data_IF_241292227958
#
_entry.id   IF_241292227958
#
_cell.length_a   1.000
_cell.length_b   1.000
_cell.length_c   1.000
_cell.angle_alpha   90.00
_cell.angle_beta   90.00
_cell.angle_gamma   90.00
#
_symmetry.space_group_name_H-M   'P 1'
#
loop_
_entity.id
_entity.type
_entity.pdbx_description
1 polymer ?
#
# COMPACT_ATOMS: atom_id res chain seq x y z
N UNK A 1 -29.23 69.74 -0.03
CA UNK A 1 -29.47 68.35 -0.47
C UNK A 1 -28.55 67.42 -0.41
N UNK A 2 -29.15 66.11 0.13
CA UNK A 2 -28.36 64.68 -0.05
C UNK A 2 -28.51 63.73 -1.03
N UNK A 3 -28.00 63.41 -1.59
CA UNK A 3 -27.82 62.81 -2.92
C UNK A 3 -28.35 61.45 -3.00
N UNK A 4 -29.34 61.30 -3.82
CA UNK A 4 -30.02 60.05 -4.24
C UNK A 4 -29.54 58.47 -4.12
N UNK A 5 -28.25 58.61 -3.85
CA UNK A 5 -27.11 57.08 -4.16
C UNK A 5 -27.78 56.41 -3.23
N UNK A 6 -28.17 56.34 -1.97
CA UNK A 6 -28.24 55.73 -0.93
C UNK A 6 -29.94 54.71 -1.10
N UNK A 7 -30.46 55.28 -1.71
CA UNK A 7 -31.98 54.36 -1.20
C UNK A 7 -32.09 53.19 -2.16
N UNK A 8 -30.74 52.53 -3.12
CA UNK A 8 -30.66 51.67 -4.12
C UNK A 8 -29.81 50.64 -3.37
N UNK A 9 -29.40 51.17 -2.61
CA UNK A 9 -28.22 49.67 -1.34
C UNK A 9 -28.78 49.35 -0.68
N UNK A 10 -30.35 49.81 -0.09
CA UNK A 10 -30.96 49.34 1.08
C UNK A 10 -31.77 47.68 0.37
N UNK A 11 -32.47 47.61 -0.73
CA UNK A 11 -33.05 46.50 -1.21
C UNK A 11 -31.69 45.47 -1.65
N UNK A 12 -30.74 45.83 -2.06
CA UNK A 12 -29.60 44.96 -2.09
C UNK A 12 -28.92 44.38 -0.75
N UNK A 13 -28.65 45.43 0.35
CA UNK A 13 -28.21 44.53 1.78
C UNK A 13 -29.37 43.69 2.47
N UNK A 14 -30.63 44.35 1.71
CA UNK A 14 -31.64 43.03 2.25
C UNK A 14 -31.88 42.07 1.82
N UNK A 15 -31.63 41.96 0.46
CA UNK A 15 -31.42 40.42 -0.59
C UNK A 15 -30.30 39.73 -0.01
N UNK A 16 -29.23 40.21 0.33
CA UNK A 16 -27.86 40.01 0.82
C UNK A 16 -27.93 39.09 2.23
N UNK A 17 -28.28 40.02 3.07
CA UNK A 17 -29.11 39.18 4.43
C UNK A 17 -29.98 38.32 4.73
N UNK A 18 -30.98 38.23 3.38
CA UNK A 18 -31.86 37.63 3.54
C UNK A 18 -31.47 36.06 2.98
N UNK A 19 -30.58 36.13 2.16
CA UNK A 19 -29.83 34.84 1.36
C UNK A 19 -29.06 34.16 2.69
N UNK A 20 -28.41 34.82 3.23
CA UNK A 20 -27.50 34.59 4.29
C UNK A 20 -28.27 34.22 5.41
N UNK A 21 -29.30 34.61 5.56
CA UNK A 21 -30.69 34.15 6.65
C UNK A 21 -30.74 32.46 6.12
N UNK A 22 -31.01 32.54 4.82
CA UNK A 22 -32.22 31.67 4.33
C UNK A 22 -30.97 30.44 3.97
N UNK A 23 -29.31 30.68 4.15
CA UNK A 23 -28.45 29.97 3.71
C UNK A 23 -27.89 29.33 5.40
N UNK A 24 -27.99 29.81 6.42
CA UNK A 24 -27.83 29.85 7.82
C UNK A 24 -28.87 28.78 8.25
N UNK A 25 -30.25 28.63 7.62
CA UNK A 25 -30.79 28.26 8.53
C UNK A 25 -30.95 26.75 7.81
N UNK A 26 -30.54 26.67 6.17
CA UNK A 26 -30.17 25.26 5.53
C UNK A 26 -29.28 24.45 6.00
N UNK A 27 -27.73 25.36 6.51
CA UNK A 27 -26.83 25.14 7.01
C UNK A 27 -27.09 24.40 8.60
N UNK A 28 -28.22 24.99 9.24
CA UNK A 28 -28.68 24.83 10.72
C UNK A 28 -29.54 23.21 10.70
N UNK A 29 -30.02 23.24 9.55
CA UNK A 29 -31.13 22.07 8.97
C UNK A 29 -29.70 20.96 8.54
N UNK A 30 -29.44 21.40 7.76
CA UNK A 30 -27.76 19.94 7.67
C UNK A 30 -27.40 19.94 8.39
N UNK A 31 -27.09 20.47 9.35
CA UNK A 31 -26.17 20.50 10.36
C UNK A 31 -26.94 19.37 11.36
N UNK A 32 -28.10 19.67 12.07
CA UNK A 32 -28.99 18.86 12.32
C UNK A 32 -29.20 17.14 12.07
N UNK A 33 -29.58 17.75 10.58
CA UNK A 33 -29.30 15.88 10.10
C UNK A 33 -28.09 14.89 10.13
N UNK A 34 -27.25 15.87 9.76
CA UNK A 34 -26.09 15.46 9.63
C UNK A 34 -24.79 14.98 11.07
N UNK A 35 -25.64 15.75 12.07
CA UNK A 35 -25.43 15.37 13.62
C UNK A 35 -25.59 13.85 14.07
N UNK A 36 -27.17 13.44 13.18
CA UNK A 36 -27.34 11.76 13.21
C UNK A 36 -26.56 10.80 12.63
N UNK A 37 -25.74 11.37 11.69
CA UNK A 37 -25.16 10.85 10.98
C UNK A 37 -23.21 11.02 11.24
N UNK A 38 -23.04 11.52 12.00
CA UNK A 38 -22.13 11.80 12.62
C UNK A 38 -21.41 10.90 13.10
N UNK A 39 -22.21 9.38 13.56
CA UNK A 39 -22.08 8.25 14.56
C UNK A 39 -22.31 7.21 12.90
N UNK A 40 -22.67 7.56 11.97
CA UNK A 40 -22.81 6.36 10.85
C UNK A 40 -21.93 6.61 9.51
N UNK A 41 -20.26 6.18 9.33
CA UNK A 41 -19.21 6.67 8.49
C UNK A 41 -20.03 5.60 7.19
N UNK A 42 -21.04 5.41 7.33
CA UNK A 42 -21.40 4.22 6.19
C UNK A 42 -22.78 4.89 4.97
N UNK A 43 -22.71 6.35 4.90
CA UNK A 43 -23.42 6.71 3.74
C UNK A 43 -22.39 7.76 3.17
N UNK A 44 -22.62 7.15 1.65
CA UNK A 44 -22.19 7.76 0.58
C UNK A 44 -23.05 9.25 0.53
N UNK A 45 -22.63 10.38 0.91
CA UNK A 45 -23.44 11.52 1.00
C UNK A 45 -24.03 12.13 -0.75
N UNK A 46 -23.25 11.60 -1.37
CA UNK A 46 -23.15 11.36 -3.46
C UNK A 46 -22.26 10.69 -3.60
N UNK A 47 -22.72 9.63 -4.55
CA UNK A 47 -22.51 8.09 -4.78
C UNK A 47 -21.26 8.83 -6.57
N UNK A 48 -22.09 10.04 -6.95
CA UNK A 48 -20.97 10.43 -8.57
C UNK A 48 -20.16 11.60 -7.88
N UNK A 49 -19.06 11.00 -7.83
CA UNK A 49 -17.85 12.45 -8.00
C UNK A 49 -18.32 13.18 -9.08
N UNK A 50 -18.44 12.80 -10.06
CA UNK A 50 -19.02 14.19 -11.42
C UNK A 50 -19.76 14.48 -11.53
N UNK A 51 -20.93 14.57 -10.69
CA UNK A 51 -22.39 15.19 -9.71
C UNK A 51 -21.80 15.92 -9.17
N UNK A 52 -20.78 15.79 -7.81
CA UNK A 52 -20.02 16.27 -7.29
C UNK A 52 -19.37 17.65 -7.25
N UNK A 53 -18.55 17.03 -8.22
CA UNK A 53 -17.34 18.23 -9.22
C UNK A 53 -17.94 19.27 -9.56
N UNK A 54 -19.38 18.87 -10.36
CA UNK A 54 -20.00 19.88 -10.87
C UNK A 54 -20.80 20.74 -9.81
N UNK A 55 -21.17 20.06 -9.04
CA UNK A 55 -22.14 21.15 -7.54
C UNK A 55 -20.75 21.66 -7.18
N UNK A 56 -19.43 21.53 -7.02
CA UNK A 56 -18.47 21.91 -6.12
C UNK A 56 -18.69 23.47 -6.12
N UNK A 57 -18.75 24.22 -7.18
CA UNK A 57 -18.50 25.37 -7.59
C UNK A 57 -17.26 25.68 -7.44
N UNK A 58 -16.77 25.16 -7.80
CA UNK A 58 -14.24 25.19 -7.80
C UNK A 58 -14.58 24.61 -6.90
N UNK A 59 -14.58 24.56 -5.63
CA UNK A 59 -13.70 23.94 -4.12
C UNK A 59 -13.54 22.41 -4.57
N UNK A 60 -13.33 21.82 -6.08
CA UNK A 60 -13.31 20.07 -5.64
C UNK A 60 -12.22 19.79 -4.74
N UNK A 61 -11.20 20.35 -4.62
CA UNK A 61 -9.55 20.07 -3.70
C UNK A 61 -10.04 19.77 -2.57
N UNK A 62 -10.67 21.28 -2.46
CA UNK A 62 -11.25 20.97 -0.73
C UNK A 62 -12.46 19.67 -0.08
N UNK A 63 -13.19 19.34 -1.52
CA UNK A 63 -14.34 18.31 -0.98
C UNK A 63 -13.37 16.91 -1.67
N UNK A 64 -11.86 16.89 -2.16
CA UNK A 64 -11.26 15.64 -2.39
C UNK A 64 -10.98 15.88 -0.82
N UNK A 65 -10.01 16.43 -0.13
CA UNK A 65 -9.69 16.67 1.24
C UNK A 65 -10.87 15.52 2.50
N UNK A 66 -12.04 16.49 1.74
CA UNK A 66 -13.45 16.16 2.75
C UNK A 66 -12.96 14.59 2.63
N UNK A 67 -13.75 14.05 1.61
CA UNK A 67 -13.83 12.77 1.26
C UNK A 67 -12.48 11.66 1.21
N UNK A 68 -11.01 12.30 1.35
CA UNK A 68 -10.00 11.38 1.91
C UNK A 68 -9.63 11.22 2.85
N UNK A 69 -10.61 12.63 3.92
CA UNK A 69 -10.26 12.64 5.26
C UNK A 69 -11.55 11.03 5.62
N UNK A 70 -12.22 11.30 4.89
CA UNK A 70 -13.41 9.94 5.47
C UNK A 70 -13.01 8.51 5.38
N UNK A 71 -11.98 8.65 3.76
CA UNK A 71 -11.37 7.48 3.64
C UNK A 71 -10.78 6.60 4.71
N UNK A 72 -9.97 7.59 5.44
CA UNK A 72 -8.49 7.67 6.15
C UNK A 72 -9.17 7.22 7.41
N UNK A 73 -10.52 7.90 7.84
CA UNK A 73 -11.15 7.47 9.27
C UNK A 73 -12.25 6.36 8.99
N UNK A 74 -12.75 6.03 7.79
CA UNK A 74 -13.47 4.94 7.43
C UNK A 74 -12.36 3.70 7.69
N UNK A 75 -11.36 3.47 6.76
CA UNK A 75 -10.42 2.24 7.11
C UNK A 75 -10.29 1.95 8.52
N UNK A 76 -9.36 3.49 8.88
CA UNK A 76 -8.85 2.93 10.70
C UNK A 76 -10.11 2.70 11.57
N UNK A 77 -10.89 2.97 11.49
CA UNK A 77 -11.95 3.00 12.34
C UNK A 77 -12.27 1.15 11.98
N UNK A 78 -12.39 0.62 10.47
CA UNK A 78 -12.74 -0.99 10.79
C UNK A 78 -11.38 -1.50 11.54
N UNK A 79 -10.40 -1.02 10.93
CA UNK A 79 -8.62 -1.56 11.68
C UNK A 79 -8.89 -1.66 13.42
N UNK A 80 -9.41 -0.43 13.46
CA UNK A 80 -9.24 -0.90 14.94
C UNK A 80 -10.89 -1.50 15.84
N UNK A 81 -11.59 -1.85 15.50
CA UNK A 81 -12.93 -1.85 15.47
C UNK A 81 -13.14 -4.12 14.90
N UNK A 82 -11.61 -4.46 14.32
CA UNK A 82 -10.90 -5.78 14.05
C UNK A 82 -11.98 -5.51 12.69
N UNK A 83 -13.30 -5.06 11.81
CA UNK A 83 -13.80 -5.82 10.84
C UNK A 83 -13.31 -5.97 9.58
N UNK A 84 -13.59 -7.05 8.74
CA UNK A 84 -12.90 -7.72 7.49
C UNK A 84 -14.00 -7.26 6.33
N UNK A 85 -14.86 -6.16 6.48
CA UNK A 85 -16.30 -5.74 5.25
C UNK A 85 -15.19 -4.03 5.34
N UNK A 86 -14.56 -4.18 4.04
CA UNK A 86 -14.23 -2.29 3.49
C UNK A 86 -15.26 -1.81 1.98
N UNK A 87 -15.94 -2.84 2.12
CA UNK A 87 -17.30 -2.22 1.10
C UNK A 87 -17.58 -0.43 0.62
N UNK A 88 -17.44 -0.03 1.18
CA UNK A 88 -17.43 1.70 1.27
C UNK A 88 -15.76 1.94 0.45
N UNK A 89 -14.65 1.21 0.73
CA UNK A 89 -13.20 1.90 0.34
C UNK A 89 -13.03 2.29 -0.85
N UNK A 90 -13.66 1.84 -1.54
CA UNK A 90 -13.48 1.60 -3.06
C UNK A 90 -14.22 3.08 -3.69
N UNK A 91 -15.88 2.81 -3.38
CA UNK A 91 -16.17 4.24 -3.85
C UNK A 91 -15.98 5.32 -2.88
N UNK A 92 -15.57 5.33 -1.82
CA UNK A 92 -14.39 6.63 -1.32
C UNK A 92 -13.55 7.19 -1.93
N UNK A 93 -12.74 6.33 -2.43
CA UNK A 93 -11.78 6.36 -3.30
C UNK A 93 -11.96 7.06 -4.16
N UNK A 94 -12.75 5.99 -5.67
CA UNK A 94 -13.29 6.67 -6.74
C UNK A 94 -13.54 8.33 -6.65
N UNK A 95 -14.41 8.23 -5.29
CA UNK A 95 -14.76 9.90 -5.38
C UNK A 95 -14.05 11.23 -5.27
N UNK A 96 -13.06 10.34 -4.36
CA UNK A 96 -11.84 11.38 -4.33
C UNK A 96 -10.60 11.65 -5.02
N UNK A 97 -10.33 10.47 -5.55
CA UNK A 97 -9.47 10.72 -7.29
C UNK A 97 -9.99 11.69 -8.28
N UNK A 98 -11.98 11.62 -8.19
CA UNK A 98 -12.46 11.99 -9.41
C UNK A 98 -12.57 13.41 -9.07
N UNK A 99 -12.56 13.90 -7.75
CA UNK A 99 -12.58 15.60 -7.35
C UNK A 99 -11.18 16.53 -7.48
N UNK A 100 -9.91 15.58 -7.11
CA UNK A 100 -9.22 15.79 -7.11
C UNK A 100 -7.88 14.97 -7.99
N UNK A 101 -7.66 14.88 -9.06
CA UNK A 101 -6.95 14.05 -10.04
C UNK A 101 -5.31 13.81 -9.35
N UNK A 102 -4.98 14.95 -9.04
CA UNK A 102 -3.65 15.43 -8.67
C UNK A 102 -3.34 14.92 -6.91
N UNK A 103 -4.38 14.59 -6.25
CA UNK A 103 -3.75 14.08 -4.82
C UNK A 103 -3.53 12.89 -4.65
N UNK A 104 -2.17 12.41 -5.79
CA UNK A 104 -1.24 11.45 -5.31
C UNK A 104 -1.21 10.86 -3.93
N UNK A 105 -1.97 11.31 -3.28
CA UNK A 105 -1.39 10.73 -1.45
C UNK A 105 -2.96 9.31 -1.82
N UNK A 106 -4.27 9.96 -2.37
CA UNK A 106 -5.53 9.08 -2.30
C UNK A 106 -4.97 7.89 -3.35
N UNK A 107 -4.06 7.99 -4.47
CA UNK A 107 -4.12 6.70 -4.95
C UNK A 107 -2.82 6.11 -4.39
N UNK A 108 -1.79 6.54 -3.64
CA UNK A 108 -0.96 5.49 -2.56
C UNK A 108 -1.41 4.80 -2.12
N UNK A 109 -1.85 5.53 -0.87
CA UNK A 109 -2.14 5.38 0.29
C UNK A 109 -3.68 4.02 -0.19
N UNK A 110 -3.97 4.62 -0.62
CA UNK A 110 -5.58 3.93 -1.29
C UNK A 110 -5.63 2.57 -2.10
N UNK A 111 -4.42 2.69 -2.72
CA UNK A 111 -4.34 1.43 -3.37
C UNK A 111 -3.28 0.51 -2.37
N UNK A 112 -3.10 0.74 -0.99
CA UNK A 112 -2.65 -0.33 -0.15
C UNK A 112 -3.88 -0.41 0.66
N UNK A 113 -4.79 0.29 0.63
CA UNK A 113 -5.88 -0.02 1.42
C UNK A 113 -7.04 -0.77 0.85
N UNK A 114 -6.76 -0.89 -0.55
CA UNK A 114 -7.71 -1.73 -1.57
C UNK A 114 -6.65 -3.10 -1.79
N UNK A 115 -5.51 -3.47 -2.00
CA UNK A 115 -5.04 -4.59 -2.10
C UNK A 115 -5.01 -5.25 -0.97
N UNK A 116 -4.72 -5.33 0.02
CA UNK A 116 -4.02 -5.66 1.12
C UNK A 116 -5.51 -6.73 1.87
N UNK A 117 -5.06 -8.22 1.85
CA UNK A 117 -6.83 -8.49 2.53
C UNK A 117 -7.06 -8.61 4.02
N UNK A 118 -8.25 -9.09 3.74
CA UNK A 118 -9.10 -8.97 5.18
C UNK A 118 -8.18 -9.38 6.42
N UNK A 119 -7.68 -9.37 7.57
CA UNK A 119 -8.50 -8.14 8.46
C UNK A 119 -7.97 -6.30 8.17
N UNK A 120 -6.72 -6.46 6.94
CA UNK A 120 -5.77 -5.31 6.93
C UNK A 120 -5.89 -4.50 6.23
N UNK A 121 -7.07 -5.17 5.15
CA UNK A 121 -7.65 -4.06 3.80
C UNK A 121 -9.19 -4.95 3.05
N UNK A 122 -9.62 -4.65 1.77
CA UNK A 122 -10.30 -4.86 1.24
C UNK A 122 -10.11 -5.98 0.60
N UNK A 123 -8.71 -6.41 -0.36
CA UNK A 123 -8.57 -7.77 -0.68
C UNK A 123 -9.22 -7.67 -2.23
N UNK A 124 -9.28 -6.17 -2.86
CA UNK A 124 -9.54 -6.01 -3.96
C UNK A 124 -7.94 -5.33 -4.80
N UNK A 125 -7.17 -6.30 -5.21
CA UNK A 125 -6.09 -5.69 -5.88
C UNK A 125 -6.28 -4.63 -7.24
N UNK A 126 -7.33 -5.39 -8.05
CA UNK A 126 -8.13 -4.97 -9.16
C UNK A 126 -8.22 -3.62 -9.12
N UNK A 127 -9.25 -3.56 -8.07
CA UNK A 127 -9.69 -1.96 -7.84
C UNK A 127 -8.28 -1.62 -7.55
N UNK A 128 -7.54 -1.91 -6.49
CA UNK A 128 -6.15 -1.15 -6.62
C UNK A 128 -5.34 -0.99 -7.82
N UNK A 129 -5.39 -1.92 -8.84
CA UNK A 129 -4.61 -1.40 -10.14
C UNK A 129 -5.35 -0.18 -10.70
N UNK A 130 -6.49 -0.64 -10.92
CA UNK A 130 -7.45 0.52 -11.84
C UNK A 130 -7.54 2.36 -10.72
N UNK A 131 -7.39 2.24 -9.77
CA UNK A 131 -7.43 3.53 -8.87
C UNK A 131 -5.66 3.99 -9.26
N UNK A 132 -4.33 3.18 -9.23
CA UNK A 132 -3.27 3.59 -9.51
C UNK A 132 -2.84 4.18 -11.69
N UNK A 133 -3.56 3.47 -11.94
CA UNK A 133 -3.65 3.09 -13.55
C UNK A 133 -4.23 4.54 -13.64
N UNK A 134 -5.25 5.02 -13.20
CA UNK A 134 -6.08 6.19 -13.18
C UNK A 134 -5.37 7.52 -12.78
N UNK A 135 -4.48 7.14 -11.52
CA UNK A 135 -3.35 7.96 -11.30
C UNK A 135 -2.20 8.31 -11.89
N UNK A 136 -1.73 7.53 -12.88
CA UNK A 136 -0.79 7.58 -13.81
C UNK A 136 -0.90 8.87 -15.14
N UNK A 137 -2.04 8.58 -15.33
CA UNK A 137 -2.72 9.11 -16.79
C UNK A 137 -2.80 10.55 -16.09
N UNK A 138 -3.66 10.75 -14.87
CA UNK A 138 -3.90 12.46 -14.33
C UNK A 138 -2.31 12.88 -13.69
N UNK A 139 -0.96 12.19 -13.47
CA UNK A 139 -0.13 12.47 -13.05
C UNK A 139 0.53 12.11 -13.98
N UNK A 140 1.18 12.23 -14.99
CA UNK A 140 2.32 11.42 -16.26
C UNK A 140 3.81 12.01 -15.35
N UNK A 141 4.13 12.90 -14.60
CA UNK A 141 5.45 13.03 -14.23
C UNK A 141 5.59 12.84 -12.88
N UNK A 142 4.83 11.86 -12.22
CA UNK A 142 4.69 11.62 -11.04
C UNK A 142 5.38 9.70 -10.82
N UNK A 143 6.54 9.57 -10.94
CA UNK A 143 7.21 8.47 -11.32
C UNK A 143 6.45 7.33 -10.50
N UNK A 144 6.70 7.38 -8.96
CA UNK A 144 6.03 6.80 -7.87
C UNK A 144 4.63 6.02 -7.70
N UNK A 145 3.69 6.50 -8.99
CA UNK A 145 2.85 6.11 -9.17
C UNK A 145 3.39 5.05 -9.48
N UNK A 146 4.03 4.52 -10.79
CA UNK A 146 4.67 3.34 -11.51
C UNK A 146 5.35 2.46 -10.59
N UNK A 147 6.13 3.15 -9.74
CA UNK A 147 7.09 1.95 -8.59
C UNK A 147 5.25 1.88 -7.87
N UNK A 148 4.53 2.10 -7.20
CA UNK A 148 3.35 1.28 -6.55
C UNK A 148 2.25 0.35 -7.61
N UNK A 149 2.12 0.68 -8.63
CA UNK A 149 2.25 -0.60 -9.54
C UNK A 149 2.79 -1.43 -9.94
N UNK A 150 3.99 -1.53 -9.75
CA UNK A 150 5.02 -2.49 -10.03
C UNK A 150 4.88 -3.31 -9.09
N UNK A 151 4.78 -2.43 -7.80
CA UNK A 151 4.99 -3.22 -6.06
C UNK A 151 3.90 -4.49 -6.46
N UNK A 152 2.86 -3.58 -6.61
CA UNK A 152 1.31 -4.39 -6.39
C UNK A 152 1.80 -5.48 -7.80
N UNK A 153 2.14 -5.28 -8.90
CA UNK A 153 1.71 -6.59 -9.50
C UNK A 153 2.72 -7.67 -8.94
N UNK A 154 4.06 -7.08 -8.31
CA UNK A 154 4.89 -8.22 -8.18
C UNK A 154 4.41 -8.35 -6.57
N UNK A 155 4.06 -7.75 -5.72
CA UNK A 155 3.78 -8.67 -4.18
C UNK A 155 2.50 -9.17 -4.13
N UNK A 156 1.25 -8.78 -4.26
CA UNK A 156 -0.22 -9.14 -4.45
C UNK A 156 -0.36 -10.20 -5.41
N UNK A 157 0.07 -10.01 -6.52
CA UNK A 157 -0.47 -10.81 -7.87
C UNK A 157 0.76 -11.47 -8.33
N UNK A 158 1.84 -11.56 -8.30
CA UNK A 158 2.96 -12.46 -7.94
C UNK A 158 3.25 -12.47 -9.89
N UNK A 159 2.71 -10.98 -10.44
CA UNK A 159 2.89 -10.93 -11.55
C UNK A 159 4.09 -9.86 -12.24
N UNK A 160 5.27 -10.61 -12.25
CA UNK A 160 6.78 -10.19 -12.49
C UNK A 160 6.97 -9.79 -14.03
N UNK A 161 6.06 -10.06 -14.88
CA UNK A 161 6.05 -9.91 -16.42
C UNK A 161 5.06 -8.54 -16.11
N UNK A 162 4.45 -8.33 -15.55
CA UNK A 162 3.62 -6.72 -15.44
C UNK A 162 4.05 -6.05 -14.51
N UNK A 163 5.14 -6.43 -13.61
CA UNK A 163 5.85 -5.93 -12.81
C UNK A 163 6.83 -4.83 -13.25
N UNK A 164 7.91 -5.92 -13.96
CA UNK A 164 8.81 -5.08 -14.63
C UNK A 164 8.63 -4.62 -15.77
N UNK A 165 7.73 -4.51 -16.67
CA UNK A 165 7.03 -3.44 -17.26
C UNK A 165 6.65 -2.32 -16.31
N UNK A 166 5.66 -2.05 -15.44
CA UNK A 166 5.77 -0.81 -14.99
C UNK A 166 6.87 0.03 -14.59
N UNK A 167 7.86 -0.72 -13.32
CA UNK A 167 9.35 -0.42 -13.49
C UNK A 167 9.67 -0.21 -14.57
N UNK A 168 9.85 -0.19 -16.00
CA UNK A 168 10.60 0.05 -16.67
C UNK A 168 9.86 1.36 -17.51
N UNK A 169 8.78 1.28 -17.86
CA UNK A 169 7.38 2.72 -17.77
C UNK A 169 7.90 3.67 -16.86
N UNK A 170 7.67 3.28 -15.57
CA UNK A 170 8.17 4.36 -14.68
C UNK A 170 9.83 5.26 -14.67
N UNK A 171 10.58 4.29 -15.29
CA UNK A 171 11.95 4.30 -15.40
C UNK A 171 12.30 5.59 -16.67
N UNK A 172 11.37 5.69 -17.33
CA UNK A 172 11.37 6.89 -18.73
C UNK A 172 11.17 8.46 -18.06
N UNK A 173 10.52 8.41 -17.26
CA UNK A 173 10.46 10.09 -16.18
C UNK A 173 11.66 10.31 -16.05
N UNK A 174 11.89 11.31 -16.62
CA UNK A 174 12.98 12.17 -16.07
C UNK A 174 13.76 12.59 -14.81
N UNK A 175 12.06 12.31 -13.73
CA UNK A 175 12.12 12.77 -12.49
C UNK A 175 12.54 11.50 -11.68
N UNK A 176 12.39 10.39 -12.36
CA UNK A 176 12.82 8.95 -11.87
C UNK A 176 14.26 8.70 -11.31
N UNK A 177 14.32 7.76 -10.01
CA UNK A 177 15.88 7.18 -9.87
C UNK A 177 15.70 6.16 -10.66
N UNK A 178 17.29 5.97 -10.70
CA UNK A 178 17.95 5.10 -11.39
C UNK A 178 17.44 4.05 -11.03
N UNK A 179 17.19 3.43 -9.77
CA UNK A 179 17.08 2.41 -9.57
C UNK A 179 16.04 1.84 -9.92
N UNK A 180 14.68 2.37 -10.77
CA UNK A 180 14.03 2.07 -11.47
C UNK A 180 14.34 1.06 -12.00
N UNK A 181 15.34 1.35 -12.73
CA UNK A 181 15.64 0.37 -14.16
C UNK A 181 16.46 -0.69 -13.84
N UNK A 182 16.92 -0.94 -13.02
CA UNK A 182 18.03 -1.95 -11.87
C UNK A 182 16.66 -2.82 -11.66
N UNK A 183 15.67 -2.19 -11.03
CA UNK A 183 14.43 -2.87 -10.65
C UNK A 183 13.97 -3.46 -12.04
N UNK A 184 13.16 -3.37 -13.03
CA UNK A 184 12.77 -3.32 -14.37
C UNK A 184 14.10 -4.58 -14.72
N UNK A 185 14.89 -4.65 -14.47
CA UNK A 185 16.14 -5.53 -15.25
C UNK A 185 15.81 -6.67 -14.31
N UNK A 186 16.12 -6.47 -12.62
CA UNK A 186 16.17 -7.82 -11.94
C UNK A 186 15.00 -8.21 -11.20
N UNK A 187 13.44 -7.99 -11.85
CA UNK A 187 12.63 -8.74 -11.81
C UNK A 187 12.31 -9.33 -13.20
N UNK A 188 12.42 -9.03 -14.46
CA UNK A 188 12.88 -9.40 -15.43
C UNK A 188 13.67 -10.99 -15.78
N UNK A 189 14.82 -10.92 -14.79
CA UNK A 189 15.96 -11.94 -14.85
C UNK A 189 15.62 -12.76 -13.84
N UNK A 190 15.26 -12.21 -12.67
CA UNK A 190 14.78 -12.99 -11.55
C UNK A 190 13.65 -12.38 -10.72
N UNK A 191 12.45 -12.33 -11.55
CA UNK A 191 11.49 -12.12 -10.87
C UNK A 191 10.99 -13.01 -9.56
N UNK A 192 10.29 -12.89 -8.22
CA UNK A 192 10.18 -13.57 -7.04
C UNK A 192 11.67 -14.18 -6.13
N UNK A 193 12.76 -13.85 -6.71
CA UNK A 193 14.09 -13.79 -6.28
C UNK A 193 14.09 -13.03 -4.62
N UNK A 194 14.66 -14.09 -3.15
CA UNK A 194 14.47 -13.11 -2.32
C UNK A 194 15.99 -12.19 -2.18
N UNK A 195 16.55 -11.80 -3.39
CA UNK A 195 17.04 -10.55 -3.61
C UNK A 195 16.83 -8.95 -3.90
N UNK A 196 16.04 -9.38 -5.15
CA UNK A 196 15.18 -8.31 -5.57
C UNK A 196 14.02 -8.16 -4.59
N UNK A 197 13.43 -8.78 -3.59
CA UNK A 197 12.65 -8.83 -3.24
C UNK A 197 13.08 -8.13 -1.79
N UNK A 198 14.17 -8.40 -1.42
CA UNK A 198 14.97 -7.97 -0.17
C UNK A 198 15.43 -6.10 -0.74
N UNK A 199 15.76 -5.94 -1.67
CA UNK A 199 16.09 -4.49 -2.08
C UNK A 199 14.77 -3.29 -2.60
N UNK A 200 13.65 -4.57 -2.68
CA UNK A 200 12.31 -3.19 -3.12
C UNK A 200 11.68 -2.72 -1.66
N UNK A 201 11.83 -3.82 -0.44
CA UNK A 201 11.31 -3.62 0.98
C UNK A 201 12.32 -2.81 1.69
N UNK A 202 13.52 -2.75 1.57
CA UNK A 202 14.47 -1.92 1.98
C UNK A 202 14.89 -0.39 1.28
N UNK A 203 13.97 -0.31 -0.08
CA UNK A 203 13.24 1.00 -0.88
C UNK A 203 12.62 1.66 -0.12
N UNK A 204 11.38 0.61 0.58
CA UNK A 204 10.54 1.51 1.31
C UNK A 204 10.21 1.79 2.90
N UNK A 205 11.34 0.62 3.48
CA UNK A 205 11.97 1.08 4.32
C UNK A 205 12.41 2.34 4.41
N UNK A 206 13.67 2.55 3.49
CA UNK A 206 14.52 4.45 3.54
C UNK A 206 13.49 4.94 3.54
N UNK A 207 12.36 4.86 2.20
CA UNK A 207 12.44 6.31 1.71
C UNK A 207 10.56 7.03 2.56
N UNK A 208 10.03 6.13 3.60
CA UNK A 208 8.70 6.10 4.47
C UNK A 208 9.15 7.10 5.84
N UNK A 209 8.19 8.42 5.57
CA UNK A 209 8.44 8.82 7.11
C UNK A 209 7.21 7.89 8.16
N UNK A 210 6.71 7.08 7.95
CA UNK A 210 5.48 6.51 8.40
C UNK A 210 6.09 5.74 9.53
N UNK A 211 6.07 5.21 10.82
CA UNK A 211 6.53 4.48 11.65
C UNK A 211 5.60 3.07 11.69
N UNK A 212 4.44 2.93 11.37
CA UNK A 212 4.09 2.04 10.85
C UNK A 212 4.23 1.14 9.42
N UNK A 213 4.00 2.07 8.57
CA UNK A 213 4.61 0.81 7.51
C UNK A 213 6.48 0.85 7.65
N UNK A 214 7.01 1.79 7.91
CA UNK A 214 8.68 1.24 8.13
C UNK A 214 8.53 0.19 9.65
N UNK A 215 7.91 0.13 10.16
CA UNK A 215 7.86 -1.10 10.59
C UNK A 215 7.51 -2.51 10.12
N UNK A 216 6.26 -2.11 9.53
CA UNK A 216 5.83 -3.48 8.48
C UNK A 216 7.15 -3.72 7.20
N UNK A 217 7.78 -2.40 7.14
CA UNK A 217 8.79 -2.66 5.63
C UNK A 217 9.80 -3.55 6.37
N UNK A 218 10.31 -3.12 7.82
CA UNK A 218 10.99 -4.00 8.38
C UNK A 218 11.07 -5.29 8.73
N UNK A 219 9.95 -5.65 8.88
CA UNK A 219 9.53 -7.25 9.51
C UNK A 219 9.62 -7.90 8.02
N UNK A 220 9.21 -7.40 6.77
CA UNK A 220 9.49 -8.50 5.00
C UNK A 220 10.59 -8.30 5.27
N UNK A 221 12.09 -7.42 5.50
CA UNK A 221 13.17 -7.35 5.18
C UNK A 221 14.01 -8.51 5.81
N UNK A 222 13.65 -8.72 7.50
CA UNK A 222 13.79 -9.33 8.57
C UNK A 222 13.55 -10.94 7.79
N UNK A 223 12.62 -11.29 6.98
CA UNK A 223 11.95 -12.46 6.99
C UNK A 223 12.79 -13.46 5.77
N UNK A 224 12.76 -12.04 5.06
CA UNK A 224 13.54 -12.63 3.70
C UNK A 224 15.11 -13.02 3.99
N UNK A 225 15.85 -11.94 5.01
CA UNK A 225 17.37 -12.43 5.01
C UNK A 225 17.01 -13.87 5.92
N UNK A 226 16.49 -14.26 6.65
CA UNK A 226 16.21 -15.16 6.78
C UNK A 226 15.90 -16.31 6.62
N UNK A 227 15.13 -16.42 5.28
CA UNK A 227 15.26 -17.13 4.31
C UNK A 227 16.96 -17.42 3.39
N UNK A 228 17.49 -16.51 3.19
CA UNK A 228 18.47 -16.14 2.08
C UNK A 228 19.70 -16.66 3.63
N UNK A 229 19.39 -16.25 4.35
CA UNK A 229 20.49 -16.88 5.04
C UNK A 229 20.60 -18.69 5.51
N UNK A 230 18.98 -19.10 5.40
CA UNK A 230 19.15 -20.76 5.58
C UNK A 230 19.43 -21.22 4.27
N UNK A 231 18.94 -20.78 2.63
CA UNK A 231 19.22 -21.39 1.38
C UNK A 231 20.74 -21.01 1.98
N UNK A 232 21.48 -20.46 2.68
CA UNK A 232 23.23 -20.17 2.31
C UNK A 232 23.53 -21.46 3.23
N UNK A 233 23.06 -21.99 4.83
CA UNK A 233 23.05 -22.87 5.33
C UNK A 233 22.75 -23.90 4.75
N UNK A 234 22.19 -24.31 4.30
CA UNK A 234 21.44 -25.79 3.43
C UNK A 234 22.44 -26.02 1.88
N UNK A 235 23.05 -25.04 1.20
CA UNK A 235 23.74 -25.09 0.26
C UNK A 235 25.28 -25.72 1.28
N UNK A 236 25.42 -25.36 2.65
CA UNK A 236 26.30 -25.93 2.80
C UNK A 236 26.57 -27.04 3.60
N UNK A 237 25.33 -27.32 3.94
CA UNK A 237 24.69 -29.03 5.35
C UNK A 237 24.82 -29.43 3.65
N UNK A 238 24.85 -29.23 2.09
CA UNK A 238 25.05 -30.07 0.92
C UNK A 238 25.93 -30.56 0.92
N UNK A 239 26.92 -29.13 1.13
CA UNK A 239 28.61 -29.82 0.69
C UNK A 239 28.91 -30.70 1.51
N UNK A 240 28.82 -30.38 2.65
CA UNK A 240 29.11 -31.42 3.99
C UNK A 240 28.94 -32.79 3.58
N UNK A 241 27.15 -33.20 3.12
CA UNK A 241 26.71 -34.09 3.12
C UNK A 241 27.66 -35.12 1.58
N UNK A 242 28.06 -34.23 0.70
CA UNK A 242 28.74 -34.94 -0.83
C UNK A 242 30.00 -35.29 -0.22
N UNK A 243 30.93 -34.13 0.79
CA UNK A 243 32.10 -34.70 1.16
C UNK A 243 32.30 -35.66 1.99
N UNK A 244 31.38 -35.63 3.15
CA UNK A 244 31.11 -36.95 4.20
C UNK A 244 30.27 -38.13 4.19
N UNK A 245 29.37 -38.17 3.19
CA UNK A 245 28.17 -39.05 3.30
C UNK A 245 27.21 -39.11 3.30
N UNK A 246 27.16 -38.12 4.94
CA UNK A 246 25.82 -38.17 5.86
C UNK A 246 26.33 -36.49 6.14
N UNK A 247 24.54 -35.67 6.51
CA UNK A 247 24.11 -34.74 7.01
C UNK A 247 25.08 -34.88 8.09
N UNK A 248 25.19 -32.99 8.32
CA UNK A 248 25.77 -31.90 9.37
C UNK A 248 24.83 -32.38 10.48
N UNK A 249 25.15 -33.04 11.94
CA UNK A 249 24.22 -33.33 12.79
C UNK A 249 23.90 -31.88 13.70
N UNK A 250 24.61 -30.74 12.97
CA UNK A 250 24.11 -29.40 14.02
C UNK A 250 25.28 -28.49 12.77
N UNK A 251 24.03 -27.13 13.23
CA UNK A 251 25.41 -25.84 12.87
C UNK A 251 26.62 -25.68 13.36
N UNK A 252 26.93 -26.09 14.76
CA UNK A 252 28.09 -26.37 15.48
C UNK A 252 28.95 -27.10 14.62
N UNK A 253 28.81 -28.06 13.98
CA UNK A 253 29.77 -29.03 13.14
C UNK A 253 29.69 -28.32 11.77
N UNK A 254 28.89 -27.94 11.43
CA UNK A 254 29.66 -27.21 10.13
C UNK A 254 30.60 -25.91 10.46
N UNK A 255 30.52 -24.98 11.68
CA UNK A 255 31.74 -24.12 12.05
C UNK A 255 32.60 -24.97 12.20
N UNK A 256 33.12 -26.28 13.02
CA UNK A 256 33.99 -26.59 13.52
C UNK A 256 34.77 -27.09 12.19
N UNK A 257 34.16 -27.45 11.10
CA UNK A 257 34.54 -27.79 9.84
C UNK A 257 35.16 -26.62 8.85
N UNK A 258 34.48 -25.67 9.55
CA UNK A 258 34.67 -23.91 8.49
C UNK A 258 34.37 -23.89 7.17
N UNK A 259 33.16 -24.88 7.20
CA UNK A 259 31.99 -24.36 5.79
C UNK A 259 31.31 -23.41 6.30
N UNK A 260 31.05 -22.57 7.81
CA UNK A 260 30.30 -21.35 8.39
C UNK A 260 31.64 -20.62 9.05
N UNK A 261 31.34 -19.65 8.99
CA UNK A 261 32.38 -18.66 9.69
C UNK A 261 31.69 -17.94 11.20
N UNK A 262 30.60 -18.60 11.64
CA UNK A 262 30.31 -18.46 13.14
C UNK A 262 28.71 -19.15 13.14
N UNK A 263 28.12 -19.36 14.01
CA UNK A 263 26.55 -20.05 13.87
C UNK A 263 25.83 -18.60 13.81
N UNK A 264 25.19 -18.64 12.46
CA UNK A 264 24.22 -17.88 12.30
C UNK A 264 22.98 -17.23 13.02
N UNK A 265 22.51 -16.04 13.47
CA UNK A 265 21.93 -15.93 14.15
C UNK A 265 20.30 -14.91 13.41
N UNK A 266 18.96 -15.74 12.91
CA UNK A 266 17.78 -14.11 12.42
C UNK A 266 18.04 -13.23 13.57
N UNK A 267 17.77 -11.72 12.78
CA UNK A 267 16.82 -10.94 13.02
C UNK A 267 16.73 -10.44 14.92
N UNK A 268 16.33 -11.94 15.06
CA UNK A 268 16.03 -11.76 16.69
C UNK A 268 16.48 -12.22 17.56
N UNK A 269 18.13 -12.24 16.97
CA UNK A 269 18.70 -13.18 17.67
C UNK A 269 18.77 -14.65 17.91
N UNK A 270 17.80 -15.47 17.80
CA UNK A 270 17.98 -16.43 18.12
C UNK A 270 19.06 -17.67 16.38
N UNK A 271 19.93 -18.52 17.46
CA UNK A 271 20.28 -19.69 15.88
C UNK A 271 19.47 -19.89 14.89
N UNK A 272 20.00 -20.26 14.04
CA UNK A 272 19.01 -21.17 12.98
C UNK A 272 18.83 -22.94 13.47
N UNK A 273 18.03 -23.46 13.24
CA UNK A 273 18.25 -24.98 13.34
C UNK A 273 18.59 -26.00 11.98
N UNK A 274 19.33 -26.53 11.67
CA UNK A 274 19.78 -27.75 11.11
C UNK A 274 18.60 -29.32 11.01
N UNK A 275 17.84 -28.95 10.12
CA UNK A 275 16.70 -30.97 10.28
C UNK A 275 17.90 -31.52 9.85
N UNK A 276 17.10 -32.76 10.52
CA UNK A 276 18.17 -34.35 9.59
C UNK A 276 18.47 -34.43 8.24
N UNK A 277 17.40 -33.74 7.72
CA UNK A 277 17.43 -33.82 6.43
C UNK A 277 18.38 -32.96 5.82
N UNK A 278 18.67 -32.19 6.28
CA UNK A 278 19.95 -31.14 5.78
C UNK A 278 19.34 -29.40 5.54
N UNK A 279 17.81 -29.46 5.94
CA UNK A 279 17.16 -28.25 5.83
C UNK A 279 17.07 -27.49 6.98
N UNK A 280 17.51 -26.38 6.66
CA UNK A 280 17.28 -25.14 7.63
C UNK A 280 16.03 -24.55 8.27
N UNK A 281 15.81 -24.20 9.40
CA UNK A 281 14.48 -23.73 10.13
C UNK A 281 14.54 -22.43 11.15
N UNK A 282 13.88 -21.82 11.18
CA UNK A 282 13.94 -20.98 12.83
C UNK A 282 13.98 -21.27 13.32
N UNK A 283 14.36 -20.71 14.60
CA UNK A 283 14.29 -21.09 16.27
C UNK A 283 12.42 -21.31 16.55
N UNK A 284 11.73 -21.62 17.03
CA UNK A 284 10.35 -21.55 17.50
C UNK A 284 10.33 -20.73 18.56
N UNK A 285 11.08 -19.85 18.94
CA UNK A 285 11.16 -18.74 19.52
C UNK A 285 11.16 -17.09 18.92
N UNK A 286 12.07 -17.80 17.74
CA UNK A 286 11.98 -16.66 16.59
C UNK A 286 10.63 -15.74 16.71
N UNK A 287 10.57 -14.55 16.37
CA UNK A 287 9.72 -13.56 15.96
C UNK A 287 9.34 -13.29 14.77
N UNK A 288 10.71 -13.55 13.92
CA UNK A 288 10.21 -13.37 12.63
C UNK A 288 9.71 -14.50 11.81
N UNK A 289 8.72 -13.66 10.94
CA UNK A 289 7.78 -14.43 10.15
C UNK A 289 8.62 -14.41 8.27
N UNK A 290 8.30 -15.72 7.84
CA UNK A 290 8.76 -16.17 6.52
C UNK A 290 7.30 -15.84 5.67
N UNK A 291 7.61 -14.65 5.29
CA UNK A 291 6.62 -14.54 4.35
C UNK A 291 6.55 -15.16 3.07
N UNK A 292 7.05 -16.01 2.59
CA UNK A 292 7.38 -16.74 1.33
C UNK A 292 7.10 -18.05 2.17
N UNK A 293 5.75 -18.81 1.65
CA UNK A 293 5.81 -20.16 1.22
C UNK A 293 6.11 -20.45 -0.02
N UNK A 294 6.85 -20.62 -0.61
CA UNK A 294 7.13 -20.94 -1.73
C UNK A 294 6.20 -21.70 -2.70
N UNK A 295 4.62 -22.06 -2.14
CA UNK A 295 4.12 -23.11 -2.62
C UNK A 295 3.48 -22.17 -3.95
N UNK A 296 3.30 -22.61 -4.95
CA UNK A 296 3.20 -22.08 -6.56
C UNK A 296 1.59 -21.53 -6.46
N UNK A 297 0.55 -20.38 -6.32
CA UNK A 297 -0.95 -20.12 -6.30
C UNK A 297 -1.20 -21.46 -7.53
N UNK A 298 -2.24 -21.64 -6.73
CA UNK A 298 -2.48 -23.18 -7.66
C UNK A 298 -3.51 -22.07 -8.86
N UNK A 299 -3.29 -23.06 -9.89
CA UNK A 299 -3.90 -22.44 -11.42
C UNK A 299 -5.11 -21.86 -10.96
N UNK A 300 -5.15 -20.52 -11.42
CA UNK A 300 -7.08 -20.59 -11.43
C UNK A 300 -7.75 -21.23 -12.10
N UNK A 301 -9.18 -21.61 -11.24
CA UNK A 301 -9.78 -22.09 -12.85
C UNK A 301 -10.25 -21.27 -13.36
N UNK A 302 -10.67 -21.78 -14.43
CA UNK A 302 -11.12 -20.80 -16.36
C UNK A 302 -12.79 -20.29 -15.42
N UNK A 303 -12.92 -19.34 -15.15
CA UNK A 303 -14.36 -19.03 -15.17
C UNK A 303 -15.18 -19.97 -15.86
N UNK A 304 -15.96 -19.71 -15.17
CA UNK A 304 -17.49 -20.52 -16.00
C UNK A 304 -17.80 -19.67 -17.23
#
# INVERSE_FOLDING_TARGET
MIPARTRRMAPTLGLLLAAWGASALVQMSVDREMARYRESPEILWISSGKVLRTLSLGHQSLLADVYWTRTVQYYGSRLRDHKTDFSLLGPLLDITVTLDPQLTVAYYFGSIFLSEKPPRGAGDPQHAIALLQHGIVANPDEWRLWHHLGFLYYWELRDYVRAAAAYQAGAKNPKARDWMKVMAAAITEKGGNLQTSLFLWSRIYDSTEDPTIRKNAAGHIDGIKAQIDMEAIEKRAQQFQVENGRWPASIAEMVSHGLLPGVPVDAAGFPYRLKPDGTAALHPASTVTLDYDHSPAPPRAPAP
#
